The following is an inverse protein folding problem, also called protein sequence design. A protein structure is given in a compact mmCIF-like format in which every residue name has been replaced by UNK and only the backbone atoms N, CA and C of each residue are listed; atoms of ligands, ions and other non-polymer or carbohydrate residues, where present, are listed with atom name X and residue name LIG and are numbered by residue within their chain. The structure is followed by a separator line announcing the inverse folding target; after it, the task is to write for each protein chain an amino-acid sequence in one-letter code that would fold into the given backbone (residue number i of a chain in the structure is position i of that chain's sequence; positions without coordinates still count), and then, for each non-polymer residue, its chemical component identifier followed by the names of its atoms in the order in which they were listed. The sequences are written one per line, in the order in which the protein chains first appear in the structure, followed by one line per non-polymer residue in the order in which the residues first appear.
data_IF_959155917812
#
_entry.id   IF_959155917812
#
_cell.length_a   1.000
_cell.length_b   1.000
_cell.length_c   1.000
_cell.angle_alpha   90.00
_cell.angle_beta   90.00
_cell.angle_gamma   90.00
#
_symmetry.space_group_name_H-M   'P 1'
#
loop_
_entity.id
_entity.type
_entity.pdbx_description
1 polymer ?
#
# COMPACT_ATOMS: atom_id res chain seq x y z
N UNK A 1 1.52 -13.66 -6.27
CA UNK A 1 1.74 -12.01 -5.96
C UNK A 1 0.81 -11.82 -4.81
N UNK A 2 1.75 -10.88 -3.80
CA UNK A 2 0.77 -10.32 -2.74
C UNK A 2 0.18 -8.40 -3.11
N UNK A 3 -0.79 -8.11 -3.00
CA UNK A 3 -0.76 -6.44 -3.02
C UNK A 3 -1.59 -6.28 -1.84
N UNK A 4 -0.90 -5.53 -0.56
CA UNK A 4 -1.59 -4.90 0.25
C UNK A 4 -1.90 -2.96 0.44
N UNK A 5 -2.71 -2.82 1.03
CA UNK A 5 -2.75 -1.46 0.90
C UNK A 5 -2.71 -1.20 2.15
N UNK A 6 -2.11 -0.41 2.77
CA UNK A 6 -2.20 0.00 4.20
C UNK A 6 -2.46 1.88 4.06
N UNK A 7 -3.76 2.14 4.80
CA UNK A 7 -4.38 2.90 4.40
C UNK A 7 -4.26 4.18 5.60
N UNK A 8 -3.98 5.57 5.15
CA UNK A 8 -4.22 6.52 6.32
C UNK A 8 -5.91 6.91 5.52
N UNK A 9 -6.75 6.56 6.59
CA UNK A 9 -7.81 7.35 6.20
C UNK A 9 -8.01 9.16 5.71
N UNK A 10 -6.77 9.54 6.62
CA UNK A 10 -6.93 11.35 6.11
C UNK A 10 -6.52 11.56 4.72
N UNK A 11 -5.83 11.25 3.63
CA UNK A 11 -5.23 11.13 2.91
C UNK A 11 -6.03 9.88 1.93
N UNK A 12 -6.18 9.36 1.82
CA UNK A 12 -7.30 8.32 0.72
C UNK A 12 -8.51 8.69 1.02
N UNK A 13 -9.13 8.59 -0.21
CA UNK A 13 -10.38 9.14 -0.72
C UNK A 13 -11.41 7.69 -1.11
N UNK A 14 -12.59 7.20 -1.01
CA UNK A 14 -13.08 6.38 -1.59
C UNK A 14 -12.93 5.56 -2.71
N UNK A 15 -12.90 7.17 -3.87
CA UNK A 15 -12.33 6.86 -5.27
C UNK A 15 -11.35 6.64 -5.21
N UNK A 16 -10.11 6.68 -4.75
CA UNK A 16 -8.71 6.25 -5.09
C UNK A 16 -8.63 4.88 -4.63
N UNK A 17 -9.19 4.58 -3.58
CA UNK A 17 -9.81 3.07 -3.32
C UNK A 17 -10.61 2.03 -3.78
N UNK A 18 -11.20 2.73 -4.86
CA UNK A 18 -12.22 2.08 -5.49
C UNK A 18 -11.12 2.19 -7.00
N UNK A 19 -10.43 3.02 -7.52
CA UNK A 19 -9.43 2.82 -8.56
C UNK A 19 -8.87 1.83 -8.09
N UNK A 20 -8.05 1.83 -6.90
CA UNK A 20 -6.78 0.22 -7.15
C UNK A 20 -7.86 -1.03 -6.68
N UNK A 21 -8.45 -1.24 -6.48
CA UNK A 21 -9.85 -2.43 -6.25
C UNK A 21 -10.32 -3.05 -7.43
N UNK A 22 -10.48 -1.87 -8.60
CA UNK A 22 -10.77 -1.92 -9.79
C UNK A 22 -9.64 -2.41 -10.29
N UNK A 23 -8.25 -2.26 -10.17
CA UNK A 23 -6.98 -2.29 -10.76
C UNK A 23 -6.69 -4.13 -10.36
N UNK A 24 -6.76 -4.40 -9.03
CA UNK A 24 -6.88 -5.52 -8.54
C UNK A 24 -7.28 -6.41 -9.53
N UNK A 25 -8.77 -6.34 -9.44
CA UNK A 25 -10.05 -7.31 -9.74
C UNK A 25 -9.74 -7.25 -10.86
N UNK A 26 -9.54 -6.08 -12.14
CA UNK A 26 -9.27 -6.87 -13.51
C UNK A 26 -7.84 -7.64 -14.00
N UNK A 27 -7.13 -7.86 -12.55
CA UNK A 27 -6.29 -8.68 -13.28
C UNK A 27 -6.49 -10.26 -11.86
N UNK A 28 -7.23 -9.74 -11.69
CA UNK A 28 -8.11 -11.23 -10.67
C UNK A 28 -7.05 -11.69 -9.26
N UNK A 29 -6.15 -10.76 -8.83
CA UNK A 29 -5.88 -10.05 -7.92
C UNK A 29 -6.32 -9.84 -6.66
N UNK A 30 -6.09 -10.44 -5.12
CA UNK A 30 -6.94 -10.18 -3.84
C UNK A 30 -5.79 -9.03 -3.20
N UNK A 31 -6.65 -7.86 -2.98
CA UNK A 31 -6.20 -6.97 -2.39
C UNK A 31 -6.34 -7.00 -0.95
N UNK A 32 -5.38 -7.14 -0.45
CA UNK A 32 -5.29 -7.31 1.62
C UNK A 32 -5.38 -5.78 1.91
N UNK A 33 -6.00 -5.08 2.86
CA UNK A 33 -5.97 -4.14 3.46
C UNK A 33 -5.86 -3.97 5.23
N UNK A 34 -4.93 -2.98 5.08
CA UNK A 34 -4.73 -2.83 6.89
C UNK A 34 -4.87 -1.12 6.65
N UNK A 35 -6.18 -0.49 8.15
CA UNK A 35 -6.10 0.51 8.42
C UNK A 35 -4.85 1.50 9.29
N UNK A 36 -4.08 1.99 9.10
CA UNK A 36 -3.02 2.77 9.94
C UNK A 36 -3.36 3.08 11.46
N UNK A 37 -5.09 3.48 11.46
CA UNK A 37 -5.55 3.91 12.80
C UNK A 37 -5.85 2.89 13.64
N UNK A 38 -6.00 2.06 12.69
CA UNK A 38 -6.38 0.65 13.56
C UNK A 38 -5.23 -0.57 14.27
N UNK A 39 -4.66 0.09 13.88
CA UNK A 39 -2.73 -0.77 14.60
C UNK A 39 -2.68 0.09 15.40
N UNK A 40 -2.70 -1.29 17.27
CA UNK A 40 -2.15 -0.65 17.74
C UNK A 40 -0.40 -1.08 18.33
N UNK A 41 0.04 -0.59 19.37
CA UNK A 41 1.13 -1.08 19.52
C UNK A 41 1.75 -2.56 19.06
N UNK A 42 0.92 -3.39 20.42
CA UNK A 42 1.05 -4.47 20.38
C UNK A 42 0.62 -5.24 18.82
N UNK A 43 0.14 -4.59 17.89
CA UNK A 43 -0.22 -5.42 16.61
C UNK A 43 0.91 -4.97 15.64
N UNK A 44 1.66 -4.10 15.83
CA UNK A 44 2.23 -4.07 14.83
C UNK A 44 3.50 -4.69 14.47
N UNK A 45 4.00 -5.74 15.50
CA UNK A 45 4.78 -6.76 15.16
C UNK A 45 4.44 -7.91 14.40
N UNK A 46 2.86 -7.83 14.13
CA UNK A 46 2.09 -8.65 13.46
C UNK A 46 2.10 -8.33 12.20
N UNK A 47 2.28 -7.18 12.12
CA UNK A 47 2.29 -7.04 9.98
C UNK A 47 3.76 -7.57 9.36
N UNK A 48 3.41 -7.60 8.16
CA UNK A 48 4.54 -7.52 7.26
C UNK A 48 5.67 -6.83 7.71
N UNK A 49 6.81 -7.26 7.79
CA UNK A 49 8.40 -6.56 8.56
C UNK A 49 8.42 -4.95 7.32
N UNK A 50 8.19 -4.74 6.51
CA UNK A 50 8.17 -3.71 5.70
C UNK A 50 7.15 -2.34 5.81
N UNK A 51 6.18 -3.10 6.20
CA UNK A 51 4.64 -2.81 6.78
C UNK A 51 5.21 -2.10 8.36
N UNK A 52 5.44 -2.88 9.49
CA UNK A 52 6.29 -2.79 10.73
C UNK A 52 6.94 -1.99 10.59
N UNK A 53 7.82 -2.13 9.78
CA UNK A 53 9.20 -1.25 9.71
C UNK A 53 8.87 0.50 9.08
N UNK A 54 7.92 0.22 8.24
CA UNK A 54 7.62 1.97 8.19
C UNK A 54 6.67 2.49 9.41
N UNK A 55 5.97 1.53 9.98
CA UNK A 55 5.32 2.52 10.80
C UNK A 55 6.56 3.20 12.15
N UNK A 56 6.88 2.18 12.72
CA UNK A 56 8.02 2.29 13.57
C UNK A 56 8.97 3.89 13.00
N UNK A 57 9.36 3.73 11.85
CA UNK A 57 9.88 4.97 11.56
C UNK A 57 9.50 5.81 11.42
N UNK A 58 7.94 6.31 11.11
CA UNK A 58 6.77 6.73 11.24
C UNK A 58 6.75 7.73 13.14
N UNK A 59 6.42 6.65 13.51
CA UNK A 59 6.06 6.72 15.12
C UNK A 59 7.17 7.30 15.84
N UNK A 60 8.81 6.98 15.60
CA UNK A 60 9.45 7.50 15.75
C UNK A 60 10.00 8.71 15.49
N UNK A 61 9.37 9.44 14.70
CA UNK A 61 10.02 10.34 13.56
C UNK A 61 10.96 10.46 13.07
N UNK A 62 11.94 9.49 12.66
CA UNK A 62 12.87 8.96 11.55
C UNK A 62 12.61 9.06 10.78
N UNK A 63 11.36 8.75 9.82
CA UNK A 63 10.92 9.44 8.80
C UNK A 63 10.11 11.06 8.68
N UNK A 64 10.36 11.91 8.88
CA UNK A 64 9.96 12.87 8.53
C UNK A 64 9.24 13.33 7.00
N UNK A 65 7.80 13.78 7.28
CA UNK A 65 6.80 14.28 5.78
C UNK A 65 5.12 13.71 6.86
N UNK A 66 4.69 13.70 5.49
CA UNK A 66 3.25 13.18 5.47
C UNK A 66 3.52 11.80 5.59
N UNK A 67 2.45 11.33 5.99
CA UNK A 67 1.85 9.84 6.04
C UNK A 67 1.08 9.94 5.26
N UNK A 68 1.16 9.55 4.30
CA UNK A 68 0.47 8.86 3.21
C UNK A 68 -0.19 7.39 3.36
N UNK A 69 -1.29 6.90 2.51
CA UNK A 69 -1.42 5.53 2.57
C UNK A 69 -0.69 4.85 1.28
N UNK A 70 -0.30 4.03 1.42
CA UNK A 70 0.93 3.22 0.53
C UNK A 70 0.23 1.64 0.18
N UNK A 71 0.44 1.51 -1.23
CA UNK A 71 0.19 0.12 -1.50
C UNK A 71 1.68 -0.33 -1.54
N UNK A 72 1.49 -1.87 -1.58
CA UNK A 72 2.88 -2.66 -1.21
C UNK A 72 2.78 -3.90 -2.19
N UNK A 73 3.44 -4.04 -3.04
CA UNK A 73 3.45 -4.84 -4.28
C UNK A 73 4.78 -6.10 -3.72
N UNK A 74 4.42 -7.69 -3.79
CA UNK A 74 5.49 -8.24 -2.54
C UNK A 74 6.44 -7.95 -1.93
N UNK A 75 6.33 -6.56 -0.88
CA UNK A 75 6.59 -5.64 -0.15
C UNK A 75 7.19 -4.35 -0.54
N UNK A 76 7.70 -4.23 -1.94
CA UNK A 76 7.57 -3.30 -2.77
C UNK A 76 6.68 -2.16 -2.24
N UNK A 77 7.53 -0.95 -1.72
CA UNK A 77 6.25 -0.29 -1.15
C UNK A 77 6.05 1.08 -2.69
N UNK A 78 4.43 1.70 -2.55
CA UNK A 78 4.36 2.77 -3.56
C UNK A 78 3.40 3.58 -2.62
N UNK A 79 4.32 5.08 -2.46
CA UNK A 79 3.12 5.96 -2.05
C UNK A 79 2.44 6.20 -2.77
N UNK A 80 0.88 6.30 -2.63
CA UNK A 80 -0.72 7.73 -2.78
C UNK A 80 -0.50 8.55 -2.60
N UNK A 81 0.19 9.63 -3.29
CA UNK A 81 0.60 11.07 -2.40
C UNK A 81 0.67 11.82 -4.37
N UNK A 82 0.65 11.27 -5.59
CA UNK A 82 0.78 12.36 -6.41
C UNK A 82 -0.50 11.95 -7.45
N UNK A 83 -1.69 12.16 -6.87
CA UNK A 83 -3.37 12.34 -7.81
C UNK A 83 -2.90 13.04 -9.23
N UNK A 84 -3.39 11.95 -10.61
CA UNK A 84 -3.54 10.72 -10.76
C UNK A 84 -2.69 10.27 -10.71
N UNK A 85 -1.53 10.27 -11.17
CA UNK A 85 -0.79 9.59 -11.50
C UNK A 85 0.44 8.35 -11.10
N UNK A 86 -0.13 8.44 -9.25
CA UNK A 86 0.27 6.94 -8.70
C UNK A 86 -0.62 6.00 -9.09
N UNK A 87 -2.04 6.10 -9.81
CA UNK A 87 -2.59 5.02 -10.56
C UNK A 87 -2.06 4.56 -11.67
N UNK A 88 -1.60 5.22 -12.17
CA UNK A 88 -0.71 4.68 -13.83
C UNK A 88 0.32 3.70 -13.26
N UNK A 89 1.35 4.63 -12.22
CA UNK A 89 2.64 3.99 -11.99
C UNK A 89 2.07 2.34 -11.29
N UNK A 90 1.05 2.81 -10.27
CA UNK A 90 0.54 1.30 -9.72
C UNK A 90 0.30 0.10 -11.10
N UNK A 91 -0.69 0.36 -11.75
CA UNK A 91 -0.55 -0.77 -13.04
C UNK A 91 0.52 -0.80 -13.52
N UNK A 92 1.42 -0.25 -13.80
CA UNK A 92 2.85 -0.77 -14.30
C UNK A 92 3.22 -1.76 -13.65
N UNK A 93 3.34 -1.20 -12.22
CA UNK A 93 3.84 -2.46 -11.43
C UNK A 93 3.26 -3.48 -10.91
N UNK A 94 1.63 -3.55 -10.92
CA UNK A 94 1.32 -4.34 -11.24
C UNK A 94 1.26 -5.45 -12.40
N UNK A 95 1.30 -4.93 -13.42
CA UNK A 95 1.59 -5.70 -14.55
C UNK A 95 3.34 -6.06 -14.62
N UNK A 96 4.11 -5.59 -14.32
CA UNK A 96 5.89 -6.32 -14.13
C UNK A 96 5.61 -7.21 -13.00
N UNK A 97 4.84 -7.25 -11.94
CA UNK A 97 5.21 -8.24 -11.09
C UNK A 97 4.22 -9.33 -11.84
N UNK A 98 3.14 -9.33 -12.32
CA UNK A 98 2.65 -10.22 -12.93
C UNK A 98 3.27 -10.92 -13.87
N UNK A 99 4.35 -10.43 -15.02
CA UNK A 99 5.18 -11.01 -15.78
C UNK A 99 5.97 -11.69 -14.85
N UNK A 100 7.27 -11.05 -14.12
CA UNK A 100 7.78 -11.86 -13.66
C UNK A 100 7.40 -12.94 -12.39
N UNK A 101 6.14 -12.85 -12.12
CA UNK A 101 5.82 -13.98 -11.62
C UNK A 101 4.98 -15.63 -12.85
N UNK A 102 5.44 -15.39 -14.03
CA UNK A 102 5.53 -16.25 -15.04
C UNK A 102 5.99 -16.78 -15.29
N UNK A 103 7.70 -16.21 -15.09
CA UNK A 103 9.11 -16.94 -15.34
C UNK A 103 9.91 -17.68 -14.09
#
# INVERSE_FOLDING_TARGET
MKVELLINPFCLCDRDYAVITEKCHKYGLTLTTYNLWDIDDGDIDTLPEYMSGLIHEWRNGDRPGSVYSNLFINGDRIPINDWPKSFDYIEERLLSALEQEKH
#
